data_IF_689658632368
#
_entry.id   IF_689658632368
#
_cell.length_a   1.000
_cell.length_b   1.000
_cell.length_c   1.000
_cell.angle_alpha   90.00
_cell.angle_beta   90.00
_cell.angle_gamma   90.00
#
_symmetry.space_group_name_H-M   'P 1'
#
loop_
_entity.id
_entity.type
_entity.pdbx_description
1 polymer ?
#
# COMPACT_ATOMS: atom_id res chain seq x y z
N UNK A 1 0.36 -5.28 1.97
CA UNK A 1 -1.23 -4.99 1.66
C UNK A 1 -1.81 -5.95 2.93
N UNK A 2 -3.15 -4.94 3.32
CA UNK A 2 -3.90 -5.59 4.30
C UNK A 2 -5.37 -6.23 3.54
N UNK A 3 -6.09 -7.14 4.25
CA UNK A 3 -7.19 -7.86 4.35
C UNK A 3 -8.09 -7.22 5.53
N UNK A 4 -9.09 -6.87 5.04
CA UNK A 4 -10.21 -6.74 5.69
C UNK A 4 -11.52 -7.07 5.84
N UNK A 5 -12.11 -7.81 6.66
CA UNK A 5 -12.83 -8.63 6.45
C UNK A 5 -14.40 -8.42 7.12
N UNK A 6 -15.67 -8.47 6.89
CA UNK A 6 -16.76 -8.08 7.10
C UNK A 6 -18.05 -9.25 8.07
N UNK A 7 -18.27 -9.31 8.35
CA UNK A 7 -19.37 -10.46 9.24
C UNK A 7 -20.44 -11.12 7.63
N UNK A 8 -19.80 -11.85 6.92
CA UNK A 8 -20.45 -12.40 5.86
C UNK A 8 -19.38 -13.41 4.94
N UNK A 9 -19.74 -13.99 3.65
CA UNK A 9 -18.72 -14.40 2.76
C UNK A 9 -18.18 -13.26 1.71
N UNK A 10 -17.58 -12.39 2.28
CA UNK A 10 -16.96 -11.01 1.20
C UNK A 10 -15.41 -10.23 2.15
N UNK A 11 -14.69 -10.06 1.27
CA UNK A 11 -13.45 -9.46 1.47
C UNK A 11 -12.59 -8.28 1.01
N UNK A 12 -11.98 -7.45 1.70
CA UNK A 12 -11.41 -6.46 1.01
C UNK A 12 -10.18 -6.77 0.95
N UNK A 13 -9.36 -6.48 -0.15
CA UNK A 13 -7.81 -6.67 -0.05
C UNK A 13 -7.27 -5.22 -0.54
N UNK A 14 -6.28 -4.33 0.10
CA UNK A 14 -5.90 -3.11 -0.13
C UNK A 14 -4.22 -3.28 -0.14
N UNK A 15 -3.76 -2.69 -1.53
CA UNK A 15 -2.59 -2.82 -1.59
C UNK A 15 -2.60 -1.33 -1.57
N UNK A 16 -0.93 -0.88 -0.79
CA UNK A 16 -1.07 0.59 -0.74
C UNK A 16 0.65 1.60 -0.54
N UNK A 17 1.26 2.46 -1.21
CA UNK A 17 2.28 2.91 -1.33
C UNK A 17 2.33 4.24 -0.54
N UNK A 18 2.70 4.63 0.80
CA UNK A 18 3.17 6.46 1.32
C UNK A 18 4.53 6.35 0.51
N UNK A 19 4.47 7.82 -0.43
CA UNK A 19 5.48 8.30 -0.73
C UNK A 19 6.12 9.64 -0.01
N UNK A 20 6.88 9.36 -0.10
CA UNK A 20 7.99 10.56 0.35
C UNK A 20 8.97 11.24 -0.53
N UNK A 21 9.07 12.26 -0.01
CA UNK A 21 10.28 13.25 -1.26
C UNK A 21 10.75 14.64 -0.11
N UNK A 22 11.52 14.51 0.29
CA UNK A 22 12.19 15.98 0.87
C UNK A 22 11.65 17.04 0.05
N UNK A 23 10.92 17.92 0.83
CA UNK A 23 10.71 19.45 0.46
C UNK A 23 9.50 19.24 -0.40
N UNK A 24 8.71 18.11 -0.36
CA UNK A 24 7.40 17.85 -0.99
C UNK A 24 6.48 16.81 0.02
N UNK A 25 4.91 17.27 -0.17
CA UNK A 25 4.20 16.80 -0.01
C UNK A 25 4.22 15.35 0.10
N UNK A 26 3.69 14.45 1.53
CA UNK A 26 3.73 13.06 1.39
C UNK A 26 2.67 12.29 1.05
N UNK A 27 2.43 11.61 0.04
CA UNK A 27 1.38 11.16 -0.77
C UNK A 27 0.64 9.21 -0.13
N UNK A 28 -0.36 9.46 -0.56
CA UNK A 28 -0.59 7.77 -0.11
C UNK A 28 -1.75 7.70 -1.24
N UNK A 29 -1.01 6.76 -2.00
CA UNK A 29 -1.77 5.76 -3.13
C UNK A 29 -2.39 4.04 -2.62
N UNK A 30 -3.15 4.14 -3.34
CA UNK A 30 -3.87 2.67 -2.94
C UNK A 30 -4.90 2.30 -4.24
N UNK A 31 -4.79 1.21 -3.82
CA UNK A 31 -5.92 0.08 -4.72
C UNK A 31 -6.51 -1.49 -3.59
N UNK A 32 -8.07 -1.13 -4.03
CA UNK A 32 -8.69 -2.01 -3.55
C UNK A 32 -8.95 -3.09 -4.34
N UNK A 33 -9.04 -4.21 -4.35
CA UNK A 33 -9.92 -5.44 -4.25
C UNK A 33 -11.15 -6.28 -3.59
N UNK A 34 -12.29 -5.91 -4.24
CA UNK A 34 -13.51 -6.25 -3.66
C UNK A 34 -13.86 -7.93 -3.66
N UNK A 35 -13.41 -9.15 -2.77
CA UNK A 35 -13.71 -10.22 -3.01
C UNK A 35 -15.04 -11.12 -2.92
N UNK A 36 -15.81 -11.11 -3.28
CA UNK A 36 -17.38 -11.83 -3.50
C UNK A 36 -17.05 -13.22 -2.53
N UNK A 37 -16.08 -14.03 -2.58
CA UNK A 37 -15.68 -15.45 -2.23
C UNK A 37 -16.58 -16.15 -3.57
N UNK A 38 -16.62 -16.06 -4.87
CA UNK A 38 -17.37 -16.88 -5.93
C UNK A 38 -16.13 -17.47 -6.42
N UNK A 39 -16.86 -19.03 -6.58
CA UNK A 39 -16.32 -19.71 -7.21
C UNK A 39 -14.85 -19.50 -8.58
N UNK A 40 -13.80 -19.79 -8.07
CA UNK A 40 -12.30 -19.50 -9.63
C UNK A 40 -12.25 -17.76 -9.38
N UNK A 41 -12.98 -17.11 -8.52
CA UNK A 41 -12.20 -15.93 -7.59
C UNK A 41 -10.88 -15.81 -7.40
N UNK A 42 -9.93 -14.95 -7.44
CA UNK A 42 -8.82 -14.95 -6.97
C UNK A 42 -8.61 -14.01 -5.44
N UNK A 43 -8.28 -14.41 -4.62
CA UNK A 43 -8.32 -14.76 -3.09
C UNK A 43 -7.27 -13.57 -2.89
N UNK A 44 -6.36 -12.96 -3.60
CA UNK A 44 -5.52 -12.22 -3.40
C UNK A 44 -5.09 -10.83 -4.15
N UNK A 45 -4.32 -9.80 -4.17
CA UNK A 45 -4.13 -9.22 -4.83
C UNK A 45 -3.04 -9.69 -6.01
N UNK A 46 -3.11 -9.48 -7.19
CA UNK A 46 -2.01 -9.66 -8.36
C UNK A 46 -0.85 -9.04 -8.65
N UNK A 47 -0.12 -9.49 -9.12
CA UNK A 47 0.92 -8.67 -9.76
C UNK A 47 0.75 -7.36 -10.52
N UNK A 48 -0.48 -7.91 -11.64
CA UNK A 48 -0.98 -6.76 -12.50
C UNK A 48 -1.29 -5.17 -11.42
N UNK A 49 -2.17 -5.82 -10.60
CA UNK A 49 -2.50 -4.91 -9.20
C UNK A 49 -1.67 -3.88 -9.00
N UNK A 50 -0.26 -4.38 -8.22
CA UNK A 50 0.72 -4.12 -7.56
C UNK A 50 1.81 -2.59 -8.82
N UNK A 51 1.70 -3.55 -10.31
CA UNK A 51 2.69 -2.83 -11.48
C UNK A 51 1.28 -1.44 -11.46
N UNK A 52 0.44 -1.77 -11.67
CA UNK A 52 -0.81 -0.80 -12.09
C UNK A 52 -0.73 0.57 -10.71
N UNK A 53 -0.43 -0.20 -9.55
CA UNK A 53 -0.56 0.68 -8.68
C UNK A 53 1.10 1.54 -8.24
N UNK A 54 2.15 1.10 -8.70
CA UNK A 54 3.27 1.49 -8.77
C UNK A 54 3.16 2.09 -10.13
N UNK A 55 2.47 2.34 -11.40
CA UNK A 55 2.93 3.12 -12.50
C UNK A 55 1.67 4.12 -12.39
N UNK A 56 1.00 4.05 -11.71
CA UNK A 56 0.19 5.42 -10.98
C UNK A 56 0.47 6.39 -10.58
N UNK A 57 1.40 5.97 -9.13
CA UNK A 57 2.03 6.36 -8.45
C UNK A 57 3.22 7.16 -9.29
N UNK A 58 3.98 6.59 -10.21
CA UNK A 58 4.91 7.40 -10.89
C UNK A 58 4.17 8.35 -12.05
N UNK A 59 3.50 8.33 -12.48
CA UNK A 59 2.88 8.85 -13.45
C UNK A 59 1.79 10.64 -12.58
N UNK A 60 1.22 10.47 -11.68
CA UNK A 60 1.32 11.28 -10.86
C UNK A 60 2.65 11.81 -9.87
N UNK A 61 3.56 11.31 -9.74
CA UNK A 61 4.99 11.96 -8.67
C UNK A 61 5.83 12.90 -10.20
N UNK A 62 5.57 12.52 -11.02
CA UNK A 62 6.23 12.89 -12.62
C UNK A 62 7.84 13.01 -12.40
N UNK A 63 8.27 12.03 -11.35
CA UNK A 63 9.61 11.69 -11.06
C UNK A 63 10.17 10.32 -10.65
N UNK A 64 11.40 10.17 -10.91
CA UNK A 64 11.98 8.03 -10.72
C UNK A 64 11.22 8.15 -9.04
N UNK A 65 11.40 6.26 -9.42
CA UNK A 65 11.05 5.93 -7.51
C UNK A 65 11.83 5.11 -7.18
N UNK A 66 12.09 5.06 -6.07
CA UNK A 66 12.48 4.34 -5.42
C UNK A 66 11.67 3.40 -4.41
N UNK A 67 11.25 2.31 -5.12
CA UNK A 67 9.83 1.44 -4.12
C UNK A 67 11.24 0.05 -3.18
N UNK A 68 10.59 0.25 -1.92
CA UNK A 68 11.03 -0.48 -0.92
C UNK A 68 9.30 -1.24 -0.25
N UNK A 69 9.52 -2.65 -0.71
CA UNK A 69 8.73 -3.14 -0.30
C UNK A 69 8.98 -4.30 0.35
N UNK A 70 8.40 -5.30 1.00
CA UNK A 70 8.48 -6.52 1.79
C UNK A 70 8.53 -7.69 0.81
N UNK A 71 8.91 -8.76 1.14
CA UNK A 71 9.36 -10.03 -0.19
C UNK A 71 7.87 -10.60 -0.02
N UNK A 72 6.94 -10.10 -0.22
CA UNK A 72 5.78 -10.84 -0.20
C UNK A 72 5.85 -11.85 -1.77
N UNK A 73 5.01 -12.92 -2.10
CA UNK A 73 5.60 -13.92 -2.65
C UNK A 73 4.89 -13.03 -4.43
N UNK A 74 4.53 -12.32 -4.31
CA UNK A 74 3.67 -11.63 -5.56
C UNK A 74 4.50 -10.73 -5.88
N UNK A 75 5.74 -9.58 -4.73
CA UNK A 75 7.13 -8.87 -5.39
C UNK A 75 8.12 -9.77 -5.77
N UNK A 76 7.78 -11.00 -5.44
CA UNK A 76 9.68 -11.56 -5.86
C UNK A 76 8.94 -12.55 -6.71
N UNK A 77 8.05 -12.89 -6.76
CA UNK A 77 7.43 -14.19 -8.47
C UNK A 77 8.17 -13.13 -9.57
N UNK A 78 8.64 -13.92 -10.25
CA UNK A 78 9.23 -13.96 -11.78
C UNK A 78 8.32 -12.91 -12.66
N UNK A 79 7.12 -13.05 -12.64
CA UNK A 79 6.48 -11.92 -13.72
C UNK A 79 7.01 -10.55 -12.99
N UNK A 80 6.85 -10.28 -11.78
CA UNK A 80 7.24 -8.95 -11.00
C UNK A 80 8.78 -8.85 -11.71
N UNK A 81 9.77 -9.80 -11.42
CA UNK A 81 10.87 -9.31 -11.42
C UNK A 81 10.90 -8.61 -13.10
N UNK A 82 10.27 -9.67 -14.21
CA UNK A 82 10.40 -8.71 -15.07
C UNK A 82 9.98 -7.52 -15.71
N UNK A 83 8.24 -7.48 -14.62
CA UNK A 83 8.05 -6.25 -14.91
C UNK A 83 9.01 -5.42 -14.54
N UNK A 84 9.59 -4.98 -13.45
CA UNK A 84 10.41 -4.01 -12.74
C UNK A 84 11.80 -4.05 -13.92
N UNK A 85 12.50 -5.38 -14.33
CA UNK A 85 13.44 -5.25 -14.82
C UNK A 85 13.55 -4.41 -16.21
N UNK A 86 12.39 -4.43 -17.06
CA UNK A 86 11.81 -3.79 -18.03
C UNK A 86 11.23 -2.07 -17.86
N UNK A 87 11.66 -1.66 -16.24
CA UNK A 87 11.72 -0.02 -15.61
C UNK A 87 12.95 0.13 -15.47
N UNK A 88 13.59 -0.21 -15.07
CA UNK A 88 14.87 0.57 -14.46
C UNK A 88 15.70 1.72 -14.94
N UNK A 89 15.08 2.52 -16.34
CA UNK A 89 15.12 4.27 -16.64
C UNK A 89 14.78 4.76 -14.83
N UNK A 90 13.11 4.50 -14.80
CA UNK A 90 12.40 5.06 -13.52
C UNK A 90 12.28 4.01 -12.33
N UNK A 91 12.53 3.23 -12.27
CA UNK A 91 12.02 2.32 -10.89
C UNK A 91 13.12 1.72 -10.47
N UNK A 92 13.58 1.73 -9.21
CA UNK A 92 14.88 1.24 -8.33
C UNK A 92 14.14 0.67 -7.44
N UNK A 93 14.33 -0.91 -7.25
CA UNK A 93 13.63 -1.72 -6.19
C UNK A 93 14.42 -2.51 -5.24
N UNK A 94 14.24 -1.43 -3.48
CA UNK A 94 15.23 -2.02 -2.31
C UNK A 94 13.99 -2.74 -1.46
N UNK A 95 14.49 -4.29 -1.36
CA UNK A 95 13.79 -5.54 -0.34
C UNK A 95 13.77 -4.71 1.42
N UNK A 96 13.26 -4.58 2.13
CA UNK A 96 12.96 -4.59 3.59
C UNK A 96 13.75 -6.43 3.86
N UNK A 97 14.38 -6.08 5.21
CA UNK A 97 14.78 -7.26 6.11
C UNK A 97 13.37 -8.13 5.88
N UNK A 98 14.09 -9.65 5.56
CA UNK A 98 12.95 -10.19 6.43
C UNK A 98 12.21 -10.11 7.94
N UNK A 99 11.06 -10.36 7.76
CA UNK A 99 10.05 -10.19 9.34
C UNK A 99 10.63 -8.53 9.78
N UNK A 100 10.67 -7.85 9.19
CA UNK A 100 10.69 -5.77 9.44
C UNK A 100 9.44 -5.43 8.78
N UNK A 101 8.56 -5.84 9.41
CA UNK A 101 7.25 -4.88 9.08
C UNK A 101 7.57 -3.35 9.92
N UNK A 102 8.54 -3.40 11.09
CA UNK A 102 7.90 -2.06 11.71
C UNK A 102 8.41 -0.71 10.58
N UNK A 103 10.12 -1.63 9.53
CA UNK A 103 10.19 -0.66 8.63
C UNK A 103 9.55 -0.23 8.19
N UNK A 104 7.96 -0.74 7.64
CA UNK A 104 7.25 -0.47 6.26
C UNK A 104 6.46 0.71 6.57
N UNK A 105 6.35 1.95 6.22
CA UNK A 105 5.52 3.16 6.45
C UNK A 105 4.20 2.26 6.55
N UNK A 106 4.03 1.66 5.39
CA UNK A 106 2.82 2.27 5.52
C UNK A 106 1.94 0.92 5.83
N UNK A 107 2.42 0.35 6.82
CA UNK A 107 1.83 -0.84 8.14
C UNK A 107 1.12 0.53 9.02
N UNK A 108 1.59 1.39 9.48
CA UNK A 108 1.28 2.79 10.39
C UNK A 108 -0.39 2.63 9.20
N UNK A 109 -0.62 2.88 8.29
CA UNK A 109 -1.30 3.69 7.54
C UNK A 109 -2.57 2.63 7.80
N UNK A 110 -2.42 0.91 7.70
CA UNK A 110 -2.99 0.13 7.87
C UNK A 110 -3.52 -0.29 9.15
N UNK A 111 -2.88 0.30 10.59
CA UNK A 111 -3.29 -0.01 11.37
C UNK A 111 -4.24 1.63 11.80
N UNK A 112 -3.91 2.62 11.88
CA UNK A 112 -4.50 3.62 11.51
C UNK A 112 -5.92 3.25 10.82
N UNK A 113 -6.02 3.28 9.57
CA UNK A 113 -7.50 2.55 9.09
C UNK A 113 -8.21 1.40 10.27
N UNK A 114 -7.53 0.55 10.35
CA UNK A 114 -8.13 -0.71 11.15
C UNK A 114 -8.89 -0.71 12.16
N UNK A 115 -7.79 0.68 12.88
CA UNK A 115 -8.66 0.95 14.25
C UNK A 115 -10.09 2.22 13.95
N UNK A 116 -9.86 2.82 13.30
CA UNK A 116 -11.33 3.34 12.55
C UNK A 116 -12.29 2.27 12.68
N UNK A 117 -12.39 1.55 11.90
CA UNK A 117 -13.18 0.17 11.34
C UNK A 117 -13.28 -0.40 12.98
N UNK A 118 -13.00 0.06 14.00
CA UNK A 118 -13.52 -0.79 15.31
C UNK A 118 -14.89 -0.48 15.45
N UNK A 119 -16.16 -1.82 15.93
CA UNK A 119 -17.17 -1.68 16.52
C UNK A 119 -18.12 -1.46 14.95
N UNK A 120 -17.68 -1.59 13.59
CA UNK A 120 -18.51 -0.87 12.68
C UNK A 120 -19.61 -2.59 12.06
N UNK A 121 -20.74 -2.40 12.28
CA UNK A 121 -21.93 -3.40 11.75
C UNK A 121 -21.53 -3.28 10.40
N UNK A 122 -21.43 -4.09 9.35
CA UNK A 122 -21.24 -4.12 8.27
C UNK A 122 -22.00 -5.17 7.88
N UNK A 123 -23.31 -4.33 6.44
CA UNK A 123 -24.35 -5.40 6.60
C UNK A 123 -23.67 -6.28 5.08
N UNK A 124 -23.04 -5.97 4.11
CA UNK A 124 -22.33 -6.63 2.94
C UNK A 124 -20.48 -6.13 2.98
N UNK A 125 -20.17 -6.61 1.70
CA UNK A 125 -18.70 -6.24 1.14
C UNK A 125 -18.55 -4.96 0.38
N UNK A 126 -19.70 -4.68 -0.12
CA UNK A 126 -19.73 -3.24 -0.85
C UNK A 126 -19.77 -2.05 0.10
N UNK A 127 -20.60 -2.43 0.94
CA UNK A 127 -20.26 -1.34 2.21
C UNK A 127 -19.17 -0.92 3.27
N UNK A 128 -18.40 -2.54 3.13
CA UNK A 128 -17.11 -2.55 3.74
C UNK A 128 -16.49 -1.57 2.62
N UNK A 129 -16.35 -1.88 1.57
CA UNK A 129 -15.66 -0.95 0.41
C UNK A 129 -15.47 0.42 0.61
N UNK A 130 -16.87 0.66 0.61
CA UNK A 130 -17.07 1.71 0.80
C UNK A 130 -16.50 2.76 1.98
N UNK A 131 -16.37 2.22 3.03
CA UNK A 131 -16.00 2.49 4.49
C UNK A 131 -14.90 2.94 3.90
N UNK A 132 -13.96 1.45 3.93
CA UNK A 132 -12.37 1.19 3.86
C UNK A 132 -11.89 2.27 2.87
N UNK A 133 -12.40 2.55 1.59
CA UNK A 133 -12.31 3.73 0.38
C UNK A 133 -12.27 5.21 1.06
N UNK A 134 -13.42 5.73 2.07
CA UNK A 134 -13.70 7.06 2.35
C UNK A 134 -12.31 7.04 3.77
N UNK A 135 -12.05 5.91 4.45
CA UNK A 135 -11.16 5.99 5.71
C UNK A 135 -9.53 6.57 4.39
N UNK A 136 -9.55 5.52 3.58
CA UNK A 136 -8.05 5.74 2.81
C UNK A 136 -8.05 7.53 2.23
N UNK A 137 -8.90 7.41 1.92
CA UNK A 137 -9.31 8.48 1.36
C UNK A 137 -8.97 10.00 2.05
N UNK A 138 -9.73 9.86 3.57
CA UNK A 138 -9.14 10.47 4.72
C UNK A 138 -7.79 11.17 5.04
N UNK A 139 -7.04 9.44 4.69
CA UNK A 139 -5.59 9.63 4.95
C UNK A 139 -4.94 10.17 4.21
N UNK A 140 -5.44 10.27 2.79
CA UNK A 140 -4.61 10.63 1.60
C UNK A 140 -4.63 12.20 1.99
N UNK A 141 -5.54 13.28 2.46
CA UNK A 141 -5.56 14.67 2.62
C UNK A 141 -5.25 15.01 4.01
N UNK A 142 -4.54 14.17 4.31
CA UNK A 142 -3.51 14.53 5.45
C UNK A 142 -2.04 14.51 5.66
N UNK A 143 -1.38 14.95 4.83
CA UNK A 143 0.38 14.44 4.51
C UNK A 143 0.88 14.17 6.20
N UNK A 144 0.63 15.18 6.88
CA UNK A 144 1.42 15.39 8.59
C UNK A 144 1.18 13.85 8.89
N UNK A 145 -0.30 13.24 8.65
CA UNK A 145 -0.95 11.92 8.81
C UNK A 145 0.40 10.75 8.75
N UNK A 146 1.12 10.91 7.25
CA UNK A 146 1.51 9.96 6.48
C UNK A 146 3.12 10.29 6.41
N UNK A 147 3.51 11.10 6.56
CA UNK A 147 4.77 11.54 7.34
C UNK A 147 5.10 11.02 9.26
N UNK A 148 4.11 10.97 9.31
CA UNK A 148 3.56 10.21 10.99
C UNK A 148 4.22 8.78 11.00
N UNK A 149 3.61 8.38 9.67
CA UNK A 149 3.84 6.62 9.55
C UNK A 149 5.38 6.59 9.28
N UNK A 150 5.97 7.57 8.68
CA UNK A 150 7.55 7.70 8.35
C UNK A 150 8.45 7.50 9.48
N UNK A 151 7.65 8.12 10.29
CA UNK A 151 8.68 8.82 11.59
C UNK A 151 8.37 7.74 12.84
N UNK A 152 7.66 6.57 12.41
CA UNK A 152 7.07 5.44 13.27
C UNK A 152 8.40 5.14 12.71
N UNK A 153 8.77 4.34 11.82
CA UNK A 153 9.62 3.38 11.84
C UNK A 153 11.80 3.85 12.17
N UNK A 154 11.51 5.06 12.25
CA UNK A 154 12.58 5.15 13.21
C UNK A 154 13.92 5.87 11.78
N UNK A 155 13.40 5.76 10.38
CA UNK A 155 13.49 5.91 9.41
C UNK A 155 13.41 7.29 9.14
N UNK A 156 14.76 8.11 8.72
CA UNK A 156 14.67 9.47 8.29
C UNK A 156 14.73 9.59 6.47
N UNK A 157 14.64 10.73 5.87
CA UNK A 157 14.55 10.84 4.35
C UNK A 157 15.58 11.92 3.82
N UNK A 158 16.57 12.48 5.29
CA UNK A 158 17.90 13.11 4.73
C UNK A 158 19.30 12.42 5.32
N UNK A 159 19.93 12.22 4.23
CA UNK A 159 21.16 11.51 4.74
C UNK A 159 21.77 12.27 6.00
N UNK A 160 22.49 11.39 7.33
CA UNK A 160 23.26 11.81 8.26
C UNK A 160 24.21 13.09 7.17
N UNK A 161 24.06 13.66 8.45
CA UNK A 161 25.80 14.94 7.88
C UNK A 161 26.59 14.34 7.83
N UNK A 162 27.94 14.55 7.13
CA UNK A 162 29.11 13.55 6.85
C UNK A 162 30.34 13.69 8.24
#
# INVERSE_FOLDING_TARGET
MVTVCGKGSGRVSVAGLACYRPGARSRLFYRLRVHRSRKGERRSMSEADYAALVTAARIQLAAPVILIWDNLNTHISAAMCEWIDTRKDWLTVERLPAYAPELNAVEGAWAHMKNSLGNLAVRDVSQLAAIVKNRLKSIQYRPALIESFLAQTGLTLEPEPP
#
